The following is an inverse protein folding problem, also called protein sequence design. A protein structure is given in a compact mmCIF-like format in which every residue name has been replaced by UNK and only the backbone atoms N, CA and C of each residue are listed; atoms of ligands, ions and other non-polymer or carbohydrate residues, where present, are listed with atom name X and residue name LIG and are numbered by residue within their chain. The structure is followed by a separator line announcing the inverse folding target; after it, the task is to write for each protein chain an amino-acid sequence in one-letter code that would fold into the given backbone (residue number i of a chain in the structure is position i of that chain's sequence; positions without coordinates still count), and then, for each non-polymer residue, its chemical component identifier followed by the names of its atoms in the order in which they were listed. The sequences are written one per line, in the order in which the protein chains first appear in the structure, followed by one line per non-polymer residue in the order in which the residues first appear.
data_IF_113412497222
#
_entry.id   IF_113412497222
#
_cell.length_a   1.000
_cell.length_b   1.000
_cell.length_c   1.000
_cell.angle_alpha   90.00
_cell.angle_beta   90.00
_cell.angle_gamma   90.00
#
_symmetry.space_group_name_H-M   'P 1'
#
loop_
_entity.id
_entity.type
_entity.pdbx_description
1 polymer ?
#
# COMPACT_ATOMS: atom_id res chain seq x y z
N UNK A 1 10.43 41.00 -15.76
CA UNK A 1 9.33 39.71 -15.30
C UNK A 1 9.71 38.15 -16.14
N UNK A 2 11.16 37.81 -16.23
CA UNK A 2 11.38 36.70 -16.88
C UNK A 2 12.38 35.77 -15.93
N UNK A 3 12.43 36.09 -14.93
CA UNK A 3 12.95 35.49 -13.81
C UNK A 3 12.22 34.07 -13.55
N UNK A 4 10.95 34.18 -13.25
CA UNK A 4 9.88 33.53 -12.98
C UNK A 4 9.99 32.26 -14.16
N UNK A 5 9.46 32.03 -15.03
CA UNK A 5 9.40 31.22 -16.18
C UNK A 5 10.50 29.68 -16.20
N UNK A 6 11.68 30.43 -15.82
CA UNK A 6 13.23 29.23 -15.72
C UNK A 6 13.00 28.65 -14.52
N UNK A 7 12.52 29.17 -13.46
CA UNK A 7 12.52 27.93 -12.07
C UNK A 7 11.02 27.01 -12.50
N UNK A 8 10.13 27.31 -12.67
CA UNK A 8 8.80 26.32 -13.22
C UNK A 8 9.62 25.60 -14.19
N UNK A 9 10.12 25.97 -15.24
CA UNK A 9 10.68 24.90 -16.06
C UNK A 9 11.31 23.73 -16.15
N UNK A 10 12.65 24.20 -14.78
CA UNK A 10 13.57 23.41 -14.17
C UNK A 10 12.80 22.41 -12.98
N UNK A 11 12.15 22.65 -12.41
CA UNK A 11 10.92 22.01 -11.52
C UNK A 11 10.26 20.77 -12.02
N UNK A 12 9.49 21.44 -13.45
CA UNK A 12 8.73 20.33 -13.62
C UNK A 12 9.50 19.30 -15.07
N UNK A 13 10.98 19.88 -15.26
CA UNK A 13 11.77 18.83 -16.13
C UNK A 13 12.90 17.97 -14.84
N UNK A 14 13.05 18.07 -13.41
CA UNK A 14 13.24 17.66 -13.03
C UNK A 14 12.45 16.07 -12.15
N UNK A 15 11.13 16.84 -12.09
CA UNK A 15 9.85 15.55 -12.06
C UNK A 15 9.86 14.74 -12.36
N UNK A 16 9.52 15.17 -14.16
CA UNK A 16 9.72 14.11 -15.18
C UNK A 16 10.74 12.74 -15.26
N UNK A 17 11.88 13.99 -14.83
CA UNK A 17 12.85 13.06 -14.65
C UNK A 17 13.18 11.70 -13.23
N UNK A 18 12.22 12.58 -12.46
CA UNK A 18 12.56 11.54 -11.32
C UNK A 18 11.21 10.65 -11.49
N UNK A 19 10.46 10.59 -11.56
CA UNK A 19 9.12 10.01 -12.62
C UNK A 19 9.52 8.90 -13.17
N UNK A 20 10.36 9.35 -14.79
CA UNK A 20 11.41 7.60 -15.63
C UNK A 20 12.08 7.35 -14.59
N UNK A 21 12.76 7.64 -13.40
CA UNK A 21 13.39 6.89 -12.62
C UNK A 21 13.23 6.09 -11.85
N UNK A 22 11.51 6.60 -10.72
CA UNK A 22 10.64 5.89 -10.61
C UNK A 22 9.99 4.63 -11.86
N UNK A 23 9.68 4.59 -12.55
CA UNK A 23 9.29 3.61 -13.71
C UNK A 23 10.34 2.79 -13.54
N UNK A 24 11.60 3.03 -14.06
CA UNK A 24 12.64 2.27 -14.20
C UNK A 24 12.69 1.11 -13.29
N UNK A 25 12.78 1.54 -11.75
CA UNK A 25 13.13 0.90 -10.57
C UNK A 25 11.65 -0.05 -10.41
N UNK A 26 10.47 0.40 -10.73
CA UNK A 26 9.56 -0.14 -10.75
C UNK A 26 9.58 -1.51 -11.48
N UNK A 27 10.35 -1.19 -12.68
CA UNK A 27 10.32 -2.45 -13.94
C UNK A 27 11.57 -3.49 -13.08
N UNK A 28 12.29 -2.75 -12.55
CA UNK A 28 13.52 -3.85 -12.05
C UNK A 28 12.59 -4.83 -10.30
N UNK A 29 11.67 -4.06 -9.97
CA UNK A 29 11.25 -4.50 -8.67
C UNK A 29 9.90 -5.51 -8.93
N UNK A 30 9.65 -5.46 -10.24
CA UNK A 30 8.33 -5.97 -10.79
C UNK A 30 9.18 -7.51 -11.27
N UNK A 31 10.58 -7.12 -11.87
CA UNK A 31 11.59 -8.64 -11.85
C UNK A 31 11.98 -9.26 -10.85
N UNK A 32 12.72 -8.58 -10.41
CA UNK A 32 13.75 -8.87 -9.04
C UNK A 32 13.24 -8.82 -7.51
N UNK A 33 11.86 -8.28 -6.89
CA UNK A 33 11.50 -8.25 -6.23
C UNK A 33 12.26 -7.73 -4.91
N UNK A 34 12.45 -8.38 -3.59
CA UNK A 34 13.21 -7.91 -2.85
C UNK A 34 14.39 -7.93 -2.66
N UNK A 35 15.04 -8.57 -4.00
CA UNK A 35 15.94 -8.48 -4.54
C UNK A 35 16.96 -7.28 -5.23
N UNK A 36 15.95 -6.60 -6.03
CA UNK A 36 16.38 -5.47 -6.32
C UNK A 36 17.46 -4.35 -5.73
N UNK A 37 18.57 -4.34 -6.89
CA UNK A 37 19.27 -3.74 -5.86
C UNK A 37 19.61 -2.02 -6.89
N UNK A 38 19.93 -1.20 -6.15
CA UNK A 38 20.73 0.03 -6.70
C UNK A 38 20.91 0.05 -8.29
N UNK A 39 22.16 -0.76 -7.89
CA UNK A 39 23.10 -1.18 -9.55
C UNK A 39 22.28 -1.90 -10.74
N UNK A 40 21.32 -2.09 -10.17
CA UNK A 40 20.54 -2.69 -11.74
C UNK A 40 19.51 -1.81 -12.05
N UNK A 41 18.92 -1.04 -10.62
CA UNK A 41 17.79 0.07 -11.18
C UNK A 41 18.88 1.30 -12.02
N UNK A 42 19.53 1.11 -11.55
CA UNK A 42 21.04 2.63 -12.27
C UNK A 42 21.21 1.94 -13.63
N UNK A 43 20.88 0.80 -13.74
CA UNK A 43 21.38 -0.03 -15.18
C UNK A 43 20.27 0.14 -16.01
N UNK A 44 19.17 -0.06 -15.16
CA UNK A 44 17.58 -0.49 -16.58
C UNK A 44 17.46 1.02 -16.85
N UNK A 45 17.95 2.31 -15.96
CA UNK A 45 17.64 3.50 -16.28
C UNK A 45 18.15 4.28 -17.05
N UNK A 46 19.37 3.50 -17.09
CA UNK A 46 21.00 4.22 -18.61
C UNK A 46 21.57 5.12 -17.54
N UNK A 47 21.97 5.00 -16.30
CA UNK A 47 22.30 6.01 -15.59
C UNK A 47 23.40 5.35 -14.62
N UNK A 48 23.74 6.09 -13.90
CA UNK A 48 25.01 6.29 -12.88
C UNK A 48 24.40 5.40 -11.09
N UNK A 49 24.95 4.92 -10.61
CA UNK A 49 24.28 4.69 -9.14
C UNK A 49 24.78 6.31 -8.69
N UNK A 50 25.53 7.07 -8.61
CA UNK A 50 25.77 8.39 -8.02
C UNK A 50 24.48 9.15 -8.30
N UNK A 51 24.10 9.17 -10.15
CA UNK A 51 22.90 10.41 -9.85
C UNK A 51 21.74 9.32 -9.81
N UNK A 52 21.23 8.32 -9.59
CA UNK A 52 20.00 7.69 -9.07
C UNK A 52 20.01 8.25 -7.33
N UNK A 53 21.25 7.78 -6.49
CA UNK A 53 21.12 8.84 -4.90
C UNK A 53 21.25 10.63 -4.99
N UNK A 54 21.13 10.94 -6.12
CA UNK A 54 21.32 12.47 -5.98
C UNK A 54 19.42 12.76 -6.32
N UNK A 55 18.94 12.19 -7.18
CA UNK A 55 17.33 11.98 -7.42
C UNK A 55 16.53 11.16 -5.96
N UNK A 56 17.40 10.42 -5.30
CA UNK A 56 16.60 9.45 -4.29
C UNK A 56 16.85 9.93 -2.50
N UNK A 57 18.02 10.37 -2.69
CA UNK A 57 18.99 10.52 -1.38
C UNK A 57 19.59 9.19 -0.98
N UNK A 58 19.16 7.84 -1.04
CA UNK A 58 19.24 6.56 -0.94
C UNK A 58 18.91 5.35 -1.13
N UNK A 59 18.73 4.30 -0.81
CA UNK A 59 18.12 2.87 -0.82
C UNK A 59 16.72 3.27 -0.40
N UNK A 60 16.60 3.85 1.09
CA UNK A 60 15.62 3.87 1.89
C UNK A 60 14.38 4.99 0.49
N UNK A 61 15.26 6.37 0.34
CA UNK A 61 14.27 7.38 -0.23
C UNK A 61 13.86 7.00 -1.50
N UNK A 62 14.31 5.75 -2.42
CA UNK A 62 13.68 5.01 -3.27
C UNK A 62 12.50 4.30 -2.89
N UNK A 63 13.29 3.71 -2.27
CA UNK A 63 11.31 2.26 -1.20
C UNK A 63 10.81 3.27 -0.73
N UNK A 64 10.79 4.41 -0.07
CA UNK A 64 9.50 5.50 0.11
C UNK A 64 8.90 5.78 -1.11
N UNK A 65 9.35 6.17 -2.09
CA UNK A 65 8.60 6.49 -3.32
C UNK A 65 8.23 5.55 -3.88
N UNK A 66 8.66 4.38 -3.99
CA UNK A 66 8.16 3.51 -4.60
C UNK A 66 6.78 2.79 -3.66
N UNK A 67 7.29 3.03 -2.29
CA UNK A 67 6.01 2.67 -1.53
C UNK A 67 4.89 3.56 -2.03
N UNK A 68 4.87 4.87 -1.92
CA UNK A 68 4.13 5.83 -1.87
C UNK A 68 3.22 5.54 -3.39
N UNK A 69 3.89 5.29 -4.26
CA UNK A 69 3.27 5.46 -5.67
C UNK A 69 2.15 3.75 -5.72
N UNK A 70 2.71 3.10 -4.85
CA UNK A 70 2.08 2.01 -5.12
C UNK A 70 0.63 1.70 -4.20
N UNK A 71 0.86 2.22 -2.86
CA UNK A 71 -0.11 2.53 -1.81
C UNK A 71 -1.28 3.57 -2.45
N UNK A 72 -0.57 4.52 -3.18
CA UNK A 72 -1.64 6.10 -3.47
C UNK A 72 -2.60 5.03 -4.37
N UNK A 73 -1.89 4.54 -5.76
CA UNK A 73 -2.36 3.32 -6.58
C UNK A 73 -3.99 2.45 -5.81
N UNK A 74 -2.97 1.90 -4.44
CA UNK A 74 -4.25 0.47 -4.44
C UNK A 74 -5.10 1.73 -3.39
N UNK A 75 -5.01 2.58 -2.58
CA UNK A 75 -6.13 2.91 -2.06
C UNK A 75 -6.90 3.61 -3.05
N UNK A 76 -6.57 4.08 -3.53
CA UNK A 76 -7.75 4.87 -5.28
C UNK A 76 -8.70 4.06 -5.71
N UNK A 77 -8.01 2.78 -5.47
CA UNK A 77 -8.74 1.29 -6.41
C UNK A 77 -9.57 0.74 -5.15
N UNK A 78 -9.26 0.80 -3.70
CA UNK A 78 -10.27 0.35 -2.56
C UNK A 78 -11.21 1.43 -2.22
N UNK A 79 -11.30 2.74 -2.79
CA UNK A 79 -12.08 3.59 -2.43
C UNK A 79 -13.39 3.53 -3.27
N UNK A 80 -12.98 3.42 -4.63
CA UNK A 80 -13.68 3.31 -5.47
C UNK A 80 -14.58 2.09 -5.83
N UNK A 81 -13.62 0.57 -5.43
CA UNK A 81 -14.75 -0.14 -4.77
C UNK A 81 -15.74 0.04 -3.65
N UNK A 82 -15.08 0.52 -2.20
CA UNK A 82 -16.53 1.33 -0.91
C UNK A 82 -17.14 2.34 -1.72
N UNK A 83 -17.04 2.88 -2.93
CA UNK A 83 -18.10 3.71 -3.60
C UNK A 83 -18.67 3.29 -4.81
N UNK A 84 -18.80 1.95 -5.05
CA UNK A 84 -19.66 0.83 -6.22
C UNK A 84 -20.99 1.10 -5.51
N UNK A 85 -21.96 1.42 -6.94
CA UNK A 85 -23.38 1.25 -6.28
C UNK A 85 -23.83 0.27 -6.02
N UNK A 86 -23.55 -0.65 -4.45
CA UNK A 86 -23.79 -2.36 -4.22
C UNK A 86 -24.59 -2.21 -2.82
N UNK A 87 -24.68 -3.56 -2.47
CA UNK A 87 -25.32 -3.76 -1.26
C UNK A 87 -23.94 -3.15 0.04
N UNK A 88 -24.37 -3.60 0.48
CA UNK A 88 -23.02 -2.87 2.06
C UNK A 88 -21.87 -4.21 2.38
N UNK A 89 -22.60 -5.50 2.27
CA UNK A 89 -21.87 -6.84 2.17
C UNK A 89 -20.98 -6.93 0.73
N UNK A 90 -21.49 -6.66 -0.44
CA UNK A 90 -21.22 -6.41 -1.61
C UNK A 90 -19.87 -5.26 -1.44
N UNK A 91 -19.98 -4.58 -0.82
CA UNK A 91 -18.54 -3.81 -1.46
C UNK A 91 -17.58 -4.05 -0.13
N UNK A 92 -17.70 -4.84 1.03
CA UNK A 92 -16.92 -4.74 1.80
C UNK A 92 -16.19 -6.30 1.01
N UNK A 93 -16.88 -6.86 0.01
CA UNK A 93 -16.37 -8.02 -0.71
C UNK A 93 -15.19 -7.61 -1.75
N UNK A 94 -15.64 -6.36 -2.20
CA UNK A 94 -15.20 -6.09 -3.40
C UNK A 94 -13.81 -5.34 -3.03
N UNK A 95 -13.99 -4.91 -1.78
CA UNK A 95 -13.28 -4.25 -1.18
C UNK A 95 -11.59 -4.78 -1.06
N UNK A 96 -12.21 -6.46 -0.70
CA UNK A 96 -11.63 -7.21 0.21
C UNK A 96 -10.77 -7.89 -1.17
N UNK A 97 -11.49 -8.07 -1.96
CA UNK A 97 -11.04 -8.76 -3.61
C UNK A 97 -10.13 -7.74 -4.13
N UNK A 98 -10.37 -6.49 -4.34
CA UNK A 98 -9.50 -5.38 -4.72
C UNK A 98 -8.08 -5.87 -4.46
N UNK A 99 -8.04 -5.45 -2.63
CA UNK A 99 -6.43 -5.45 -2.35
C UNK A 99 -5.92 -7.23 -2.53
N UNK A 100 -6.70 -8.12 -2.55
CA UNK A 100 -6.12 -9.62 -2.85
C UNK A 100 -6.03 -9.74 -4.25
N UNK A 101 -6.39 -8.94 -5.42
CA UNK A 101 -5.90 -9.22 -6.98
C UNK A 101 -4.69 -8.31 -6.98
N UNK A 102 -4.88 -6.88 -6.40
CA UNK A 102 -3.61 -6.17 -6.05
C UNK A 102 -2.68 -6.95 -6.11
N UNK A 103 -1.87 -7.79 -4.74
CA UNK A 103 -1.11 -8.07 -4.23
C UNK A 103 -1.02 -9.21 -4.91
N UNK A 104 -1.86 -10.19 -5.62
CA UNK A 104 -2.15 -11.43 -6.46
C UNK A 104 -0.86 -11.08 -7.73
N UNK A 105 -1.51 -10.05 -8.69
CA UNK A 105 -0.96 -9.14 -10.15
C UNK A 105 0.58 -8.69 -9.75
N UNK A 106 0.69 -8.24 -8.57
CA UNK A 106 2.50 -7.96 -8.46
C UNK A 106 2.66 -8.58 -7.16
N UNK A 107 3.16 -9.71 -7.08
CA UNK A 107 3.72 -10.46 -5.87
C UNK A 107 5.12 -9.75 -5.56
N UNK A 108 5.75 -9.77 -6.17
CA UNK A 108 7.14 -9.02 -6.26
C UNK A 108 7.14 -7.69 -5.29
N UNK A 109 6.34 -7.13 -6.01
CA UNK A 109 6.25 -5.55 -5.46
C UNK A 109 5.83 -5.47 -3.92
N UNK A 110 5.03 -6.62 -3.96
CA UNK A 110 3.83 -6.67 -2.25
C UNK A 110 5.13 -7.49 -1.30
N UNK A 111 6.01 -8.14 -1.91
CA UNK A 111 7.34 -8.37 -1.49
C UNK A 111 8.46 -7.55 -1.28
N UNK A 112 8.93 -6.90 -2.00
CA UNK A 112 9.51 -5.91 -1.75
C UNK A 112 8.82 -4.82 -0.74
N UNK A 113 7.61 -4.22 -0.95
CA UNK A 113 7.06 -3.75 0.24
C UNK A 113 7.35 -4.31 1.44
N UNK A 114 6.73 -4.95 1.79
CA UNK A 114 6.60 -5.71 2.75
C UNK A 114 7.29 -6.74 3.41
N UNK A 115 8.23 -7.43 2.86
CA UNK A 115 9.54 -8.29 3.43
C UNK A 115 10.91 -7.75 2.75
N UNK A 116 10.81 -5.84 2.57
CA UNK A 116 12.57 -5.74 2.22
C UNK A 116 13.76 -7.16 2.53
N UNK A 117 14.40 -7.21 1.71
CA UNK A 117 15.64 -8.05 1.85
C UNK A 117 16.32 -7.29 3.23
N UNK A 118 16.78 -8.37 4.35
CA UNK A 118 17.55 -7.80 5.07
C UNK A 118 18.90 -7.39 4.29
N UNK A 119 19.38 -6.22 4.48
CA UNK A 119 20.55 -5.76 3.61
C UNK A 119 21.21 -6.58 2.09
N UNK A 120 21.01 -5.78 1.40
CA UNK A 120 22.16 -6.18 0.23
C UNK A 120 23.15 -6.10 0.73
N UNK A 121 24.65 -7.04 0.13
CA UNK A 121 25.80 -7.68 0.29
C UNK A 121 26.51 -6.21 1.15
N UNK A 122 26.47 -7.02 2.56
CA UNK A 122 27.27 -7.12 3.63
C UNK A 122 28.11 -5.56 3.70
N UNK A 123 27.13 -4.93 3.54
CA UNK A 123 27.63 -2.40 3.50
C UNK A 123 27.00 -1.65 3.41
N UNK A 124 25.69 -1.81 3.19
CA UNK A 124 25.31 -0.36 3.53
C UNK A 124 24.14 -0.29 4.18
N UNK A 125 24.99 0.46 5.03
CA UNK A 125 24.12 0.77 6.55
C UNK A 125 23.08 1.50 6.42
N UNK A 126 22.33 1.03 7.23
CA UNK A 126 20.76 1.30 7.45
C UNK A 126 19.14 1.38 6.77
N UNK A 127 19.56 0.30 6.21
CA UNK A 127 18.02 -0.64 5.97
C UNK A 127 17.72 -1.73 6.33
N UNK A 128 16.94 -1.36 7.88
CA UNK A 128 16.70 -2.06 8.73
C UNK A 128 15.14 -2.73 8.11
N UNK A 129 14.85 -3.59 7.88
CA UNK A 129 13.16 -4.50 6.47
C UNK A 129 12.25 -3.65 7.57
N UNK A 130 12.22 -4.40 9.07
CA UNK A 130 10.58 -4.05 9.94
C UNK A 130 10.49 -2.17 10.13
N UNK A 131 11.62 -1.36 9.60
CA UNK A 131 11.54 0.10 9.91
C UNK A 131 10.42 0.48 8.98
N UNK A 132 11.04 0.09 7.62
CA UNK A 132 9.73 0.64 6.47
C UNK A 132 8.50 -0.25 6.42
N UNK A 133 8.16 -1.14 6.87
CA UNK A 133 6.90 -2.17 6.28
C UNK A 133 6.19 -1.67 7.55
N UNK A 134 6.53 -0.67 8.89
CA UNK A 134 5.37 -0.33 10.16
C UNK A 134 4.76 0.83 9.72
N UNK A 135 5.54 1.83 9.06
CA UNK A 135 4.92 2.82 8.52
C UNK A 135 4.20 2.86 7.24
N UNK A 136 4.10 2.19 6.38
CA UNK A 136 2.95 1.65 5.38
C UNK A 136 2.15 1.32 6.02
N UNK A 137 1.90 0.10 6.75
CA UNK A 137 0.24 -0.63 7.63
C UNK A 137 -0.06 0.72 8.53
N UNK A 138 0.70 1.56 9.28
CA UNK A 138 -0.08 2.43 9.67
C UNK A 138 -0.72 3.32 8.95
N UNK A 139 0.07 3.79 8.33
CA UNK A 139 -0.94 4.90 6.68
C UNK A 139 -2.21 4.22 6.75
N UNK A 140 -2.00 2.80 5.76
CA UNK A 140 -3.44 2.33 5.46
C UNK A 140 -4.21 2.19 6.52
N UNK A 141 -3.77 1.86 8.11
CA UNK A 141 -4.68 2.07 9.09
C UNK A 141 -5.40 3.08 9.05
N UNK A 142 -4.78 4.42 9.07
CA UNK A 142 -4.94 5.45 9.34
C UNK A 142 -6.39 5.92 8.41
N UNK A 143 -5.84 5.76 7.19
CA UNK A 143 -6.85 5.63 5.95
C UNK A 143 -8.00 5.38 5.76
N UNK A 144 -7.94 3.84 6.41
CA UNK A 144 -8.81 2.76 6.47
C UNK A 144 -10.27 3.54 7.77
N UNK A 145 -9.56 3.94 8.96
CA UNK A 145 -9.70 4.34 9.73
C UNK A 145 -10.69 5.91 9.88
N UNK A 146 -10.28 6.49 9.01
CA UNK A 146 -11.14 7.42 8.04
C UNK A 146 -12.71 7.49 7.89
N UNK A 147 -11.86 6.52 6.93
CA UNK A 147 -12.72 5.87 5.85
C UNK A 147 -14.35 5.46 6.91
N UNK A 148 -13.93 4.38 7.56
CA UNK A 148 -15.12 4.18 8.94
C UNK A 148 -15.53 4.72 9.50
N UNK A 149 -14.75 6.08 10.05
CA UNK A 149 -15.23 6.77 11.22
C UNK A 149 -16.33 8.37 10.42
N UNK A 150 -16.13 7.92 8.69
CA UNK A 150 -17.38 8.76 8.01
C UNK A 150 -18.64 7.94 7.70
N UNK A 151 -18.19 6.35 7.75
CA UNK A 151 -18.97 5.36 7.24
C UNK A 151 -20.06 4.75 7.96
N UNK A 152 -19.85 4.93 9.26
CA UNK A 152 -20.46 3.82 10.10
C UNK A 152 -20.40 4.68 11.63
N UNK A 153 -21.77 4.59 11.89
CA UNK A 153 -22.38 5.05 13.18
C UNK A 153 -21.26 4.44 14.52
N UNK A 154 -20.56 4.85 15.26
CA UNK A 154 -20.11 4.24 16.13
C UNK A 154 -20.30 4.36 17.49
N UNK A 155 -20.69 5.16 17.44
CA UNK A 155 -21.37 6.32 18.77
C UNK A 155 -20.19 7.20 19.03
N UNK A 156 -20.17 7.22 20.75
CA UNK A 156 -19.78 8.53 21.16
C UNK A 156 -17.85 8.59 20.99
N UNK A 157 -17.69 7.04 21.35
CA UNK A 157 -16.18 6.68 20.59
C UNK A 157 -15.84 6.39 19.41
N UNK A 158 -16.19 7.21 18.12
CA UNK A 158 -16.02 6.63 17.28
C UNK A 158 -15.11 7.13 16.50
N UNK A 159 -14.06 8.01 16.74
CA UNK A 159 -12.93 8.24 16.08
C UNK A 159 -11.98 6.88 16.65
N UNK A 160 -11.82 7.02 18.35
CA UNK A 160 -11.05 5.68 18.81
C UNK A 160 -11.29 4.28 18.10
N UNK A 161 -12.69 4.14 18.10
CA UNK A 161 -12.83 2.98 17.50
C UNK A 161 -13.06 2.60 16.06
N UNK A 162 -13.23 3.66 15.57
CA UNK A 162 -12.30 3.70 13.86
C UNK A 162 -11.43 3.73 13.40
N UNK A 163 -9.89 3.90 14.50
CA UNK A 163 -8.72 3.40 14.25
C UNK A 163 -8.41 2.44 14.80
N UNK A 164 -8.92 1.96 15.62
CA UNK A 164 -8.61 0.16 16.30
C UNK A 164 -8.87 -0.52 15.57
N UNK A 165 -10.06 -0.42 14.82
CA UNK A 165 -10.64 -1.16 13.49
C UNK A 165 -9.88 -1.05 11.89
N UNK A 166 -9.84 -0.03 11.56
CA UNK A 166 -8.66 0.59 10.72
C UNK A 166 -7.31 -0.29 11.00
N UNK A 167 -6.56 -0.39 11.98
CA UNK A 167 -5.42 -1.15 11.96
C UNK A 167 -5.50 -2.84 11.82
N UNK A 168 -6.63 -3.13 12.87
CA UNK A 168 -6.98 -4.76 13.24
C UNK A 168 -7.30 -4.70 11.51
N UNK A 169 -8.25 -4.26 10.71
CA UNK A 169 -8.60 -4.57 9.23
C UNK A 169 -7.03 -5.02 8.66
N UNK A 170 -6.63 -4.06 8.46
CA UNK A 170 -4.71 -3.60 7.69
C UNK A 170 -4.31 -4.70 8.24
N UNK A 171 -4.26 -5.52 9.71
CA UNK A 171 -3.29 -6.29 9.88
C UNK A 171 -3.72 -7.62 9.77
N UNK A 172 -4.94 -7.68 9.97
CA UNK A 172 -5.64 -9.18 9.33
C UNK A 172 -5.34 -9.35 7.69
N UNK A 173 -5.70 -8.42 6.79
CA UNK A 173 -5.57 -8.14 5.79
C UNK A 173 -4.15 -8.60 5.39
N UNK A 174 -2.94 -8.03 5.77
CA UNK A 174 -1.77 -8.06 5.52
C UNK A 174 -1.31 -9.46 5.95
N UNK A 175 -1.39 -10.34 7.25
CA UNK A 175 -1.54 -11.60 7.44
C UNK A 175 -1.86 -12.58 6.92
N UNK A 176 -3.37 -12.67 6.29
CA UNK A 176 -3.99 -13.15 5.86
C UNK A 176 -3.31 -13.48 4.00
N UNK A 177 -2.93 -12.15 3.36
CA UNK A 177 -2.64 -11.99 2.46
C UNK A 177 -1.11 -12.63 2.44
N UNK A 178 -0.49 -12.44 3.14
CA UNK A 178 0.36 -12.91 3.09
C UNK A 178 0.89 -14.59 3.26
N UNK A 179 0.06 -14.75 4.25
CA UNK A 179 -0.05 -16.56 4.12
C UNK A 179 -0.73 -16.73 2.78
N UNK A 180 -1.66 -16.44 2.47
CA UNK A 180 -2.11 -16.91 0.89
C UNK A 180 -0.79 -16.57 -0.08
N UNK A 181 -0.90 -15.79 -0.44
CA UNK A 181 0.41 -15.95 -1.16
C UNK A 181 1.77 -16.74 -1.36
N UNK A 182 1.88 -17.21 -0.16
CA UNK A 182 2.77 -18.18 0.49
C UNK A 182 2.53 -19.69 -0.35
N UNK A 183 1.32 -19.96 0.25
CA UNK A 183 0.60 -21.02 0.43
C UNK A 183 -0.79 -21.73 0.01
N UNK A 184 -1.12 -20.85 -0.96
CA UNK A 184 -1.90 -21.00 -1.93
C UNK A 184 -3.15 -22.10 -1.62
N UNK A 185 -2.99 -21.97 -0.24
CA UNK A 185 -4.55 -23.10 0.17
C UNK A 185 -5.93 -22.97 -0.21
N UNK A 186 -6.41 -21.73 -0.59
CA UNK A 186 -7.66 -21.88 -1.51
C UNK A 186 -7.97 -20.77 -2.69
N UNK A 187 -8.74 -20.60 -3.47
CA UNK A 187 -8.74 -19.55 -4.62
C UNK A 187 -8.83 -18.32 -3.50
N UNK A 188 -8.97 -17.08 -4.42
CA UNK A 188 -9.40 -15.77 -4.11
C UNK A 188 -10.26 -15.52 -3.82
N UNK A 189 -11.31 -16.27 -4.27
CA UNK A 189 -12.50 -16.07 -3.88
C UNK A 189 -13.20 -16.86 -2.75
N UNK A 190 -12.65 -17.66 -2.53
CA UNK A 190 -13.09 -18.48 -1.23
C UNK A 190 -12.41 -17.73 0.14
N UNK A 191 -11.25 -17.08 -0.28
CA UNK A 191 -10.52 -16.14 0.46
C UNK A 191 -11.46 -15.06 1.11
N UNK A 192 -11.88 -14.16 0.29
CA UNK A 192 -13.07 -13.08 0.15
C UNK A 192 -14.10 -13.40 0.98
N UNK A 193 -15.00 -14.49 1.02
CA UNK A 193 -15.56 -15.24 1.47
C UNK A 193 -15.59 -15.29 3.19
N UNK A 194 -14.22 -15.91 3.29
CA UNK A 194 -14.22 -16.00 4.90
C UNK A 194 -13.25 -14.52 5.64
N UNK A 195 -12.52 -14.05 4.68
CA UNK A 195 -12.67 -12.48 5.27
C UNK A 195 -14.17 -12.20 5.39
N UNK A 196 -15.00 -11.88 4.64
CA UNK A 196 -16.12 -11.17 4.57
C UNK A 196 -17.02 -11.53 5.53
N UNK A 197 -17.18 -12.68 5.80
CA UNK A 197 -17.82 -13.59 7.12
C UNK A 197 -16.91 -13.20 8.14
N UNK A 198 -16.15 -13.43 8.91
CA UNK A 198 -15.41 -12.73 9.85
C UNK A 198 -15.37 -11.68 10.38
N UNK A 199 -15.34 -10.74 9.06
CA UNK A 199 -15.64 -8.78 9.31
C UNK A 199 -17.15 -8.65 9.69
N UNK A 200 -18.05 -9.09 8.90
CA UNK A 200 -19.23 -9.45 8.77
C UNK A 200 -20.21 -9.00 10.32
N UNK A 201 -19.57 -10.17 11.27
CA UNK A 201 -19.98 -10.68 11.98
C UNK A 201 -19.98 -9.59 13.29
N UNK A 202 -19.09 -8.72 12.73
CA UNK A 202 -18.20 -7.80 13.78
C UNK A 202 -19.48 -6.34 13.71
N UNK A 203 -18.81 -6.43 12.38
CA UNK A 203 -20.13 -5.13 11.95
C UNK A 203 -21.42 -4.91 12.05
N UNK A 204 -21.74 -6.27 11.87
CA UNK A 204 -23.62 -6.44 12.03
C UNK A 204 -23.90 -6.14 13.74
N UNK A 205 -23.20 -6.84 14.20
CA UNK A 205 -23.53 -6.58 16.06
C UNK A 205 -22.89 -5.48 16.44
N UNK A 206 -22.11 -4.14 15.87
CA UNK A 206 -22.21 -3.05 16.59
C UNK A 206 -23.30 -2.02 16.21
N UNK A 207 -23.41 -2.06 14.64
CA UNK A 207 -24.70 -1.77 14.33
C UNK A 207 -25.94 -1.50 15.31
N UNK A 208 -26.08 -3.10 15.72
CA UNK A 208 -27.51 -3.25 16.44
C UNK A 208 -26.97 -2.90 17.44
N UNK A 209 -25.77 -2.53 18.26
CA UNK A 209 -25.46 -1.64 19.69
C UNK A 209 -26.28 -0.43 19.93
N UNK A 210 -25.31 0.51 19.02
CA UNK A 210 -25.79 1.71 18.70
C UNK A 210 -27.32 2.16 18.22
N UNK A 211 -28.64 1.35 18.19
CA UNK A 211 -29.72 1.69 18.33
C UNK A 211 -30.40 2.10 16.98
N UNK A 212 -29.18 2.37 15.92
CA UNK A 212 -29.55 3.46 15.05
C UNK A 212 -28.57 2.80 13.46
N UNK A 213 -29.64 2.62 12.71
CA UNK A 213 -29.94 2.57 11.52
C UNK A 213 -27.94 2.62 10.64
N UNK A 214 -26.74 1.42 10.54
CA UNK A 214 -25.89 2.10 10.11
C UNK A 214 -26.16 1.45 8.74
N UNK A 215 -25.90 2.91 7.96
CA UNK A 215 -26.02 2.99 6.86
C UNK A 215 -27.18 3.03 6.06
#
# INVERSE_FOLDING_TARGET
MESTDHGERRGTATERRREELLEAANRVVMREGPEASMNAIAAEAGITKPILYRHFGDKGGLYRALAVRHTDALLDSLRAALDAPAGRRERVEATLDTYLAAIEARPQVYRFLMHPADGGPRGEEGFAAGQQTAPLLRRLGEELAEVIAERVDLGPDAAELARVWGHGIVGMMHAAGDWWLADRPCSRAQLVQHLADLLWGRLAAAGDRAGGRVF
#
